data_IF_221672032230
#
_entry.id   IF_221672032230
#
_cell.length_a   1.000
_cell.length_b   1.000
_cell.length_c   1.000
_cell.angle_alpha   90.00
_cell.angle_beta   90.00
_cell.angle_gamma   90.00
#
_symmetry.space_group_name_H-M   'P 1'
#
loop_
_entity.id
_entity.type
_entity.pdbx_description
1 polymer ?
#
# COMPACT_ATOMS: atom_id res chain seq x y z
N UNK A 1 -14.42 12.88 5.38
CA UNK A 1 -13.55 13.66 6.78
C UNK A 1 -12.24 12.45 6.88
N UNK A 2 -11.38 13.34 6.83
CA UNK A 2 -9.60 12.47 6.77
C UNK A 2 -9.89 11.86 7.77
N UNK A 3 -9.52 10.79 7.49
CA UNK A 3 -9.15 9.48 8.41
C UNK A 3 -8.08 10.58 9.85
N UNK A 4 -8.50 10.25 10.89
CA UNK A 4 -7.44 10.44 12.54
C UNK A 4 -6.08 9.58 12.34
N UNK A 5 -5.20 10.20 12.75
CA UNK A 5 -3.98 8.85 12.84
C UNK A 5 -4.67 7.87 14.03
N UNK A 6 -5.36 7.56 14.73
CA UNK A 6 -6.10 6.68 15.53
C UNK A 6 -6.55 6.05 14.82
N UNK A 7 -7.36 6.46 14.30
CA UNK A 7 -8.01 5.62 12.97
C UNK A 7 -7.59 4.72 12.12
N UNK A 8 -5.93 5.73 11.53
CA UNK A 8 -5.22 5.13 10.35
C UNK A 8 -4.30 4.10 11.10
N UNK A 9 -4.15 3.85 12.44
CA UNK A 9 -2.78 3.60 13.10
C UNK A 9 -3.85 2.50 13.24
N UNK A 10 -5.20 2.16 13.67
CA UNK A 10 -5.96 1.02 14.29
C UNK A 10 -6.01 -0.11 12.62
N UNK A 11 -6.22 0.97 11.61
CA UNK A 11 -6.58 0.05 10.44
C UNK A 11 -5.24 -0.44 9.98
N UNK A 12 -3.72 0.06 10.26
CA UNK A 12 -2.71 -0.64 9.90
C UNK A 12 -2.48 -1.55 10.73
N UNK A 13 -2.52 -1.85 12.06
CA UNK A 13 -2.53 -2.85 12.82
C UNK A 13 -3.41 -3.82 12.53
N UNK A 14 -4.89 -3.71 12.18
CA UNK A 14 -5.35 -4.56 11.60
C UNK A 14 -5.32 -5.27 10.27
N UNK A 15 -4.57 -4.27 9.43
CA UNK A 15 -4.28 -4.97 8.36
C UNK A 15 -3.16 -6.05 8.66
N UNK A 16 -2.07 -5.45 9.54
CA UNK A 16 -1.15 -6.48 10.15
C UNK A 16 -1.29 -7.71 10.63
N UNK A 17 -2.37 -7.77 11.02
CA UNK A 17 -2.90 -9.00 11.93
C UNK A 17 -4.00 -9.94 10.54
N UNK A 18 -3.95 -9.38 9.48
CA UNK A 18 -4.76 -9.92 8.43
C UNK A 18 -6.53 -10.08 8.51
N UNK A 19 -6.47 -9.01 9.23
CA UNK A 19 -8.14 -9.15 9.58
C UNK A 19 -8.73 -8.96 8.31
N UNK A 20 -10.15 -9.04 8.03
CA UNK A 20 -11.11 -9.25 7.13
C UNK A 20 -10.96 -7.87 6.70
N UNK A 21 -11.43 -7.12 5.36
CA UNK A 21 -12.30 -6.05 5.06
C UNK A 21 -13.09 -5.45 6.04
N UNK A 22 -14.32 -6.39 5.86
CA UNK A 22 -15.62 -6.44 6.54
C UNK A 22 -15.51 -5.74 8.52
N UNK A 23 -14.38 -6.90 8.81
CA UNK A 23 -13.94 -6.75 10.18
C UNK A 23 -13.26 -5.10 10.55
N UNK A 24 -12.73 -4.35 9.20
CA UNK A 24 -11.97 -3.79 9.94
C UNK A 24 -12.69 -2.21 9.71
N UNK A 25 -14.09 -2.22 8.52
CA UNK A 25 -14.93 -1.25 8.48
C UNK A 25 -15.90 -1.19 9.76
N UNK A 26 -16.05 -2.41 9.95
CA UNK A 26 -17.13 -2.58 11.40
C UNK A 26 -16.77 -2.12 12.56
N UNK A 27 -15.52 -2.51 12.60
CA UNK A 27 -14.50 -1.25 14.02
C UNK A 27 -14.42 0.22 13.78
N UNK A 28 -13.40 0.58 12.58
CA UNK A 28 -13.74 1.41 12.43
C UNK A 28 -15.09 2.90 12.21
N UNK A 29 -16.34 2.64 11.71
CA UNK A 29 -17.36 3.00 11.60
C UNK A 29 -18.26 2.71 13.26
N UNK A 30 -18.12 1.67 13.78
CA UNK A 30 -18.51 1.61 14.86
C UNK A 30 -17.90 2.12 16.12
N UNK A 31 -16.80 1.69 16.44
CA UNK A 31 -16.25 1.78 17.39
C UNK A 31 -15.02 3.22 17.32
N UNK A 32 -15.02 3.56 16.25
CA UNK A 32 -13.80 4.85 15.97
C UNK A 32 -14.63 5.86 15.92
N UNK A 33 -16.07 6.06 14.89
CA UNK A 33 -17.20 7.26 14.04
C UNK A 33 -16.28 7.75 12.80
N UNK A 34 -15.20 6.62 12.29
CA UNK A 34 -15.11 6.87 10.85
C UNK A 34 -15.74 6.99 9.75
N UNK A 35 -15.59 7.52 8.55
CA UNK A 35 -16.62 7.55 7.52
C UNK A 35 -16.35 6.47 7.10
N UNK A 36 -17.34 5.29 6.59
CA UNK A 36 -17.20 4.16 5.94
C UNK A 36 -16.40 4.75 4.30
N UNK A 37 -16.55 5.31 3.63
CA UNK A 37 -15.85 5.72 2.94
C UNK A 37 -14.65 6.01 2.31
N UNK A 38 -13.75 6.70 3.98
CA UNK A 38 -12.64 6.99 3.91
C UNK A 38 -12.01 5.74 4.63
N UNK A 39 -12.45 4.83 5.63
CA UNK A 39 -11.77 3.76 5.53
C UNK A 39 -11.78 2.80 4.06
N UNK A 40 -12.76 2.50 3.51
CA UNK A 40 -12.34 1.62 2.00
C UNK A 40 -11.70 2.10 1.50
N UNK A 41 -11.34 3.91 1.10
CA UNK A 41 -10.43 3.99 0.67
C UNK A 41 -9.14 4.00 0.91
N UNK A 42 -8.97 3.98 2.34
CA UNK A 42 -7.62 3.81 2.94
C UNK A 42 -7.12 2.21 2.78
N UNK A 43 -8.02 1.48 2.94
CA UNK A 43 -8.02 -0.11 2.47
C UNK A 43 -7.43 -0.47 1.06
N UNK A 44 -8.43 0.19 0.26
CA UNK A 44 -8.11 0.55 -1.29
C UNK A 44 -6.40 0.89 -1.61
N UNK A 45 -5.87 1.96 -1.28
CA UNK A 45 -4.68 2.65 -1.34
C UNK A 45 -3.39 1.43 -0.27
N UNK A 46 -3.87 1.00 1.00
CA UNK A 46 -3.03 -0.16 1.22
C UNK A 46 -2.55 -1.51 0.56
N UNK A 47 -4.13 -1.74 -0.06
CA UNK A 47 -4.06 -2.55 -0.98
C UNK A 47 -2.93 -2.75 -2.45
N UNK A 48 -2.85 -1.47 -2.92
CA UNK A 48 -2.33 -0.95 -4.29
C UNK A 48 -1.51 -1.06 -3.71
N UNK A 49 -0.41 -0.06 -2.66
CA UNK A 49 0.36 0.04 -1.65
C UNK A 49 1.42 -1.78 -1.80
N UNK A 50 0.73 -2.41 -1.63
CA UNK A 50 1.31 -4.11 -1.05
C UNK A 50 1.57 -4.78 -2.48
N UNK A 51 0.62 -4.51 -3.70
CA UNK A 51 1.03 -5.20 -4.67
C UNK A 51 2.17 -4.59 -5.51
N UNK A 52 1.97 -3.01 -5.37
CA UNK A 52 3.18 -2.70 -6.05
C UNK A 52 5.27 -2.78 -4.74
N UNK A 53 4.76 -2.72 -3.80
CA UNK A 53 5.88 -3.16 -2.96
C UNK A 53 6.07 -4.88 -3.74
N UNK A 54 4.65 -6.67 -3.77
CA UNK A 54 5.40 -7.30 -4.26
C UNK A 54 6.06 -6.95 -5.69
N UNK A 55 5.18 -6.60 -6.95
CA UNK A 55 5.79 -6.38 -7.76
C UNK A 55 7.43 -5.65 -7.89
N UNK A 56 8.09 -4.97 -7.12
CA UNK A 56 9.37 -4.33 -7.65
C UNK A 56 10.03 -5.45 -6.58
N UNK A 57 9.57 -6.09 -5.40
CA UNK A 57 10.64 -7.15 -4.89
C UNK A 57 10.43 -8.05 -6.31
N UNK A 58 9.79 -8.69 -6.80
CA UNK A 58 9.64 -9.47 -8.13
C UNK A 58 10.72 -8.68 -9.14
N UNK A 59 11.05 -7.81 -10.04
CA UNK A 59 11.72 -7.01 -10.33
C UNK A 59 12.90 -6.76 -9.88
N UNK A 60 13.02 -6.85 -8.46
CA UNK A 60 14.53 -6.61 -7.78
C UNK A 60 15.00 -7.90 -7.99
N UNK A 61 14.45 -9.24 -8.46
CA UNK A 61 15.04 -10.63 -8.67
C UNK A 61 15.54 -10.50 -9.77
N UNK A 62 14.28 -10.31 -10.77
CA UNK A 62 14.80 -10.25 -12.13
C UNK A 62 16.08 -9.24 -12.82
N UNK A 63 16.37 -8.27 -12.16
CA UNK A 63 17.70 -7.31 -12.27
C UNK A 63 18.56 -8.38 -11.82
N UNK A 64 18.69 -8.90 -10.70
CA UNK A 64 19.60 -10.22 -10.18
C UNK A 64 19.77 -11.40 -11.66
N UNK A 65 19.22 -11.49 -11.75
CA UNK A 65 19.06 -12.72 -12.69
C UNK A 65 19.35 -12.60 -13.98
N UNK A 66 19.06 -11.20 -14.52
CA UNK A 66 18.94 -10.71 -15.57
C UNK A 66 20.77 -10.96 -15.98
N UNK A 67 20.67 -11.50 -17.37
CA UNK A 67 22.04 -11.65 -18.06
C UNK A 67 22.59 -10.62 -19.09
N UNK A 68 21.70 -9.64 -19.37
CA UNK A 68 21.74 -8.94 -20.08
C UNK A 68 22.30 -7.54 -19.92
N UNK A 69 22.68 -6.17 -20.34
CA UNK A 69 22.64 -5.10 -19.89
C UNK A 69 21.10 -4.52 -19.94
N UNK A 70 20.91 -4.92 -21.41
CA UNK A 70 19.45 -4.35 -21.56
C UNK A 70 18.59 -4.80 -20.64
N UNK A 71 18.05 -6.53 -20.25
CA UNK A 71 17.32 -6.63 -19.63
C UNK A 71 17.40 -5.74 -17.64
N UNK A 72 18.71 -5.65 -17.49
CA UNK A 72 18.81 -5.14 -16.27
C UNK A 72 18.13 -3.50 -16.10
N UNK A 73 18.45 -2.62 -16.98
CA UNK A 73 17.98 -1.61 -17.61
C UNK A 73 16.43 -1.11 -17.36
N UNK A 74 15.45 -2.51 -17.93
CA UNK A 74 14.20 -2.13 -18.23
C UNK A 74 14.15 -2.19 -17.06
N UNK A 75 14.10 -3.76 -16.31
CA UNK A 75 13.26 -3.57 -14.64
C UNK A 75 13.64 -2.76 -13.94
N UNK A 76 14.76 -1.99 -13.89
CA UNK A 76 15.65 -1.27 -12.97
C UNK A 76 14.64 0.01 -13.03
N UNK A 77 14.24 0.85 -14.43
CA UNK A 77 13.31 1.40 -14.59
C UNK A 77 11.81 1.39 -14.88
N UNK A 78 11.34 -0.07 -14.40
CA UNK A 78 10.35 -0.37 -13.94
C UNK A 78 10.41 -0.16 -12.44
N UNK A 79 10.69 -0.78 -11.80
CA UNK A 79 11.40 -0.47 -9.76
C UNK A 79 11.61 1.09 -9.80
N UNK A 80 12.05 1.46 -10.24
CA UNK A 80 11.91 3.18 -10.17
C UNK A 80 10.59 3.98 -10.38
N UNK A 81 9.47 3.40 -11.48
CA UNK A 81 8.50 3.51 -12.15
C UNK A 81 7.41 3.62 -10.65
N UNK A 82 7.49 2.39 -10.06
CA UNK A 82 6.86 1.79 -8.99
C UNK A 82 7.13 2.68 -7.84
N UNK A 83 7.95 2.46 -7.49
CA UNK A 83 9.02 3.18 -6.33
C UNK A 83 8.48 4.95 -6.13
N UNK A 84 8.48 5.35 -7.32
CA UNK A 84 7.87 7.11 -7.45
C UNK A 84 6.41 6.34 -7.01
N UNK A 85 5.81 6.08 -7.42
CA UNK A 85 4.30 5.70 -7.80
C UNK A 85 3.75 5.24 -6.28
N UNK A 86 4.41 4.75 -5.51
CA UNK A 86 4.35 4.03 -3.97
C UNK A 86 4.80 5.27 -3.30
N UNK A 87 6.01 5.69 -3.40
CA UNK A 87 5.84 6.71 -2.54
C UNK A 87 4.80 8.13 -2.47
N UNK A 88 4.38 8.47 -3.77
CA UNK A 88 3.25 9.64 -3.79
C UNK A 88 2.09 8.90 -3.46
N UNK A 89 1.52 7.51 -3.04
CA UNK A 89 0.61 7.41 -2.04
C UNK A 89 0.55 7.21 -0.62
N UNK A 90 2.51 6.99 -0.18
CA UNK A 90 2.65 7.67 1.40
C UNK A 90 2.55 8.87 1.59
N UNK A 91 3.00 10.12 0.95
CA UNK A 91 2.84 10.94 0.72
C UNK A 91 1.42 11.73 1.37
N UNK A 92 0.19 11.03 0.30
CA UNK A 92 -0.88 11.48 0.22
C UNK A 92 -1.39 10.98 1.50
N UNK A 93 -1.07 9.58 2.57
CA UNK A 93 -1.76 9.32 3.21
C UNK A 93 -0.81 10.20 5.03
N UNK A 94 0.56 10.62 4.34
CA UNK A 94 0.86 11.30 5.81
C UNK A 94 0.73 13.17 6.09
N UNK A 95 -0.32 13.34 4.92
CA UNK A 95 -0.83 14.99 4.60
C UNK A 95 -2.58 14.81 5.49
#
# INVERSE_FOLDING_TARGET
MALTQVQTDKIDEMIGNNAKRLDIIDELVGKHKASAADVEQYIKENKTLQGMLKTISHRTKDVIAAGTEAERKEAAKEIETLAKKAIKILQRKAS
#
